data_IF_680292576974
#
_entry.id   IF_680292576974
#
_cell.length_a   1.000
_cell.length_b   1.000
_cell.length_c   1.000
_cell.angle_alpha   90.00
_cell.angle_beta   90.00
_cell.angle_gamma   90.00
#
_symmetry.space_group_name_H-M   'P 1'
#
loop_
_entity.id
_entity.type
_entity.pdbx_description
1 polymer ?
#
# COMPACT_ATOMS: atom_id res chain seq x y z
N UNK A 1 8.94 -28.73 18.74
CA UNK A 1 8.87 -27.46 19.52
C UNK A 1 7.81 -26.88 19.49
N UNK A 2 7.17 -26.66 20.90
CA UNK A 2 6.00 -26.11 21.30
C UNK A 2 6.40 -24.51 21.81
N UNK A 3 6.08 -23.69 20.62
CA UNK A 3 6.05 -21.63 20.86
C UNK A 3 4.56 -21.68 21.75
N UNK A 4 4.66 -20.52 22.79
CA UNK A 4 3.53 -19.96 23.85
C UNK A 4 2.63 -19.24 22.63
N UNK A 5 1.57 -19.18 23.20
CA UNK A 5 0.63 -18.36 22.31
C UNK A 5 1.22 -16.52 22.23
N UNK A 6 1.50 -16.18 23.67
CA UNK A 6 1.44 -15.20 23.96
C UNK A 6 2.92 -14.58 23.13
N UNK A 7 3.74 -15.10 22.74
CA UNK A 7 5.17 -15.27 21.67
C UNK A 7 4.11 -14.46 20.35
N UNK A 8 3.25 -15.97 20.21
CA UNK A 8 2.47 -15.30 18.70
C UNK A 8 1.68 -14.26 18.66
N UNK A 9 0.79 -13.95 19.67
CA UNK A 9 0.60 -12.59 19.83
C UNK A 9 0.80 -11.36 19.84
N UNK A 10 2.05 -11.40 20.30
CA UNK A 10 3.28 -10.19 20.17
C UNK A 10 3.90 -10.04 19.02
N UNK A 11 4.13 -10.45 18.07
CA UNK A 11 4.28 -10.86 17.10
C UNK A 11 3.52 -10.53 15.89
N UNK A 12 2.13 -10.49 16.36
CA UNK A 12 0.85 -10.17 15.54
C UNK A 12 0.65 -9.02 16.07
N UNK A 13 0.77 -8.58 17.05
CA UNK A 13 0.54 -6.66 17.24
C UNK A 13 1.75 -6.11 16.96
N UNK A 14 3.02 -6.48 16.71
CA UNK A 14 3.85 -5.64 16.71
C UNK A 14 3.54 -5.62 15.03
N UNK A 15 3.59 -6.96 14.05
CA UNK A 15 2.72 -6.51 12.69
C UNK A 15 1.64 -5.46 12.55
N UNK A 16 0.63 -5.63 13.49
CA UNK A 16 -0.55 -4.76 13.38
C UNK A 16 -0.11 -3.06 13.80
N UNK A 17 0.77 -2.53 14.56
CA UNK A 17 1.54 -1.90 15.00
C UNK A 17 2.61 -1.55 13.98
N UNK A 18 3.00 -1.89 12.90
CA UNK A 18 3.55 -1.93 11.94
C UNK A 18 3.05 -0.95 10.67
N UNK A 19 2.03 -1.81 10.60
CA UNK A 19 1.03 -2.62 9.24
C UNK A 19 0.13 -0.72 9.48
N UNK A 20 -0.06 -0.26 11.02
CA UNK A 20 -0.83 1.00 11.06
C UNK A 20 0.03 2.35 10.19
N UNK A 21 1.61 1.81 10.72
CA UNK A 21 2.01 3.25 10.40
C UNK A 21 2.97 3.08 8.71
N UNK A 22 3.03 1.96 7.86
CA UNK A 22 3.11 1.67 6.92
C UNK A 22 2.59 1.55 5.91
N UNK A 23 1.18 1.49 5.97
CA UNK A 23 -0.07 1.13 5.41
C UNK A 23 -0.20 2.19 4.27
N UNK A 24 -0.32 1.73 2.86
CA UNK A 24 -0.43 2.80 1.74
C UNK A 24 -1.50 3.60 2.04
N UNK A 25 -2.31 2.37 2.57
CA UNK A 25 -4.37 3.23 2.23
C UNK A 25 -4.14 4.01 3.66
N UNK A 26 -3.50 3.83 4.58
CA UNK A 26 -3.56 5.02 6.03
C UNK A 26 -3.12 6.42 5.70
N UNK A 27 -2.23 6.62 4.56
CA UNK A 27 -1.24 7.56 4.44
C UNK A 27 -1.63 8.10 2.93
N UNK A 28 -1.93 7.67 2.27
CA UNK A 28 -1.76 8.88 1.23
C UNK A 28 -3.51 8.02 -0.08
N UNK A 29 -4.44 8.24 0.59
CA UNK A 29 -5.50 8.05 0.09
C UNK A 29 -6.65 8.14 1.45
N UNK A 30 -7.78 8.46 1.28
CA UNK A 30 -9.01 8.80 1.77
C UNK A 30 -9.62 7.61 2.41
N UNK A 31 -9.89 6.90 3.48
CA UNK A 31 -10.13 5.56 3.94
C UNK A 31 -10.72 5.95 4.77
N UNK A 32 -11.50 4.77 5.09
CA UNK A 32 -12.98 4.19 5.95
C UNK A 32 -12.69 2.69 6.42
N UNK A 33 -13.44 2.30 7.71
CA UNK A 33 -14.17 0.96 8.12
C UNK A 33 -15.30 0.68 6.79
N UNK A 34 -14.90 -0.64 7.15
CA UNK A 34 -16.27 -1.22 6.44
C UNK A 34 -17.83 -0.54 6.71
N UNK A 35 -18.99 -0.61 6.26
CA UNK A 35 -19.95 -0.60 6.90
C UNK A 35 -21.08 -1.55 5.77
N UNK A 36 -21.46 -2.57 7.08
CA UNK A 36 -22.00 -3.16 5.79
C UNK A 36 -23.22 -2.65 4.96
N UNK A 37 -23.96 -1.64 5.67
CA UNK A 37 -25.34 -1.20 5.21
C UNK A 37 -25.02 -0.26 4.02
N UNK A 38 -23.77 0.18 3.88
CA UNK A 38 -23.31 1.02 2.94
C UNK A 38 -22.56 0.65 1.36
N UNK A 39 -21.56 -0.39 1.99
CA UNK A 39 -20.61 -0.73 1.08
C UNK A 39 -20.84 -2.62 1.02
N UNK A 40 -21.70 -3.21 1.23
CA UNK A 40 -21.96 -4.47 0.83
C UNK A 40 -21.76 -5.07 -0.10
N UNK A 41 -22.01 -3.99 -1.53
CA UNK A 41 -21.88 -3.97 -2.90
C UNK A 41 -20.66 -3.96 -3.65
N UNK A 42 -19.88 -3.22 -2.78
CA UNK A 42 -18.32 -2.73 -3.24
C UNK A 42 -17.58 -3.97 -3.57
N UNK A 43 -16.94 -3.94 -5.04
CA UNK A 43 -15.70 -5.03 -5.79
C UNK A 43 -14.68 -4.91 -4.33
N UNK A 44 -14.73 -6.23 -3.75
CA UNK A 44 -13.83 -6.10 -2.50
C UNK A 44 -12.23 -6.93 -3.11
N UNK A 45 -10.67 -6.40 -2.55
CA UNK A 45 -9.97 -7.47 -3.07
C UNK A 45 -8.95 -7.96 -1.89
N UNK A 46 -8.37 -8.96 -2.40
CA UNK A 46 -7.38 -9.63 -0.81
C UNK A 46 -6.02 -9.21 -1.11
N UNK A 47 -5.59 -8.58 -0.44
CA UNK A 47 -3.83 -8.92 -0.91
C UNK A 47 -3.27 -9.45 0.77
N UNK A 48 -2.64 -10.82 0.09
CA UNK A 48 -1.63 -11.10 1.71
C UNK A 48 -0.52 -12.11 1.28
N UNK A 49 0.02 -12.77 2.23
CA UNK A 49 1.26 -13.41 1.66
C UNK A 49 0.39 -14.74 2.70
N UNK A 50 0.98 -15.80 2.10
CA UNK A 50 1.08 -17.10 2.81
C UNK A 50 2.68 -17.60 2.53
N UNK A 51 3.23 -18.07 3.82
CA UNK A 51 4.51 -18.86 3.83
C UNK A 51 4.39 -19.83 5.07
N UNK A 52 5.79 -20.07 4.55
CA UNK A 52 6.51 -21.22 6.10
C UNK A 52 7.31 -20.57 6.77
N UNK A 53 6.61 -20.24 8.00
CA UNK A 53 7.36 -19.68 9.49
C UNK A 53 8.13 -20.09 10.08
N UNK A 54 9.99 -20.32 10.34
CA UNK A 54 10.01 -21.51 11.06
C UNK A 54 10.10 -20.90 12.27
N UNK A 55 9.42 -22.20 13.17
CA UNK A 55 9.23 -22.38 14.75
C UNK A 55 10.78 -21.65 15.66
N UNK A 56 11.51 -21.80 14.83
CA UNK A 56 13.23 -21.56 15.75
C UNK A 56 12.70 -19.48 15.91
N UNK A 57 12.67 -19.11 14.87
CA UNK A 57 12.19 -17.37 15.02
C UNK A 57 11.51 -17.32 16.36
N UNK A 58 10.68 -17.66 17.10
CA UNK A 58 10.14 -17.77 18.12
C UNK A 58 11.02 -18.01 19.47
N UNK A 59 11.77 -19.29 18.84
CA UNK A 59 12.60 -19.88 20.06
C UNK A 59 13.68 -19.13 20.55
N UNK A 60 13.83 -17.84 20.19
CA UNK A 60 15.30 -16.64 20.66
C UNK A 60 14.36 -16.11 20.85
N UNK A 61 14.40 -15.34 21.91
CA UNK A 61 13.71 -13.95 22.80
C UNK A 61 14.23 -12.98 21.88
N UNK A 62 15.71 -12.88 21.83
CA UNK A 62 16.06 -11.47 20.90
C UNK A 62 15.29 -11.36 19.89
N UNK A 63 14.93 -12.54 19.03
CA UNK A 63 14.35 -12.90 17.32
C UNK A 63 12.88 -12.39 17.44
N UNK A 64 12.61 -13.14 18.71
CA UNK A 64 10.80 -13.13 18.86
C UNK A 64 10.58 -12.28 19.21
N UNK A 65 10.87 -10.93 19.87
CA UNK A 65 10.60 -9.60 20.52
C UNK A 65 11.51 -8.36 19.00
N UNK A 66 11.94 -9.19 18.09
CA UNK A 66 12.48 -7.98 17.18
C UNK A 66 11.41 -7.51 16.01
N UNK A 67 11.44 -6.27 16.89
CA UNK A 67 10.06 -5.35 15.44
C UNK A 67 10.80 -5.57 14.36
N UNK A 68 11.66 -6.21 13.68
CA UNK A 68 11.94 -5.75 12.32
C UNK A 68 11.24 -6.97 11.79
N UNK A 69 11.13 -8.25 11.99
CA UNK A 69 10.56 -9.17 11.33
C UNK A 69 8.54 -8.84 10.89
N UNK A 70 8.53 -8.69 12.22
CA UNK A 70 7.07 -8.21 12.05
C UNK A 70 7.08 -6.75 11.40
N UNK A 71 7.91 -6.06 11.32
CA UNK A 71 7.64 -4.79 9.84
C UNK A 71 7.81 -5.44 8.58
N UNK A 72 8.87 -6.44 8.10
CA UNK A 72 9.45 -6.81 7.12
C UNK A 72 7.86 -7.11 6.54
N UNK A 73 6.89 -7.95 7.52
CA UNK A 73 5.37 -8.75 6.98
C UNK A 73 4.68 -7.30 6.90
N UNK A 74 4.57 -6.11 7.31
CA UNK A 74 3.56 -5.35 7.11
C UNK A 74 4.10 -4.58 6.26
N UNK A 75 5.36 -4.50 5.24
CA UNK A 75 5.75 -3.81 4.53
C UNK A 75 5.58 -4.34 3.17
N UNK A 76 5.73 -5.78 3.31
CA UNK A 76 4.89 -6.42 1.75
C UNK A 76 3.77 -6.28 1.95
N UNK A 77 2.83 -5.99 2.66
CA UNK A 77 1.19 -5.81 2.63
C UNK A 77 1.04 -4.11 2.05
N UNK A 78 1.51 -3.71 2.63
CA UNK A 78 2.10 -1.94 2.38
C UNK A 78 2.29 -2.01 1.00
N UNK A 79 3.15 -2.82 0.41
CA UNK A 79 3.78 -2.32 -1.17
C UNK A 79 2.46 -2.95 -2.21
N UNK A 80 1.65 -4.41 -1.51
CA UNK A 80 0.53 -4.87 -2.28
C UNK A 80 -0.31 -3.78 -2.43
N UNK A 81 -0.46 -2.83 -1.06
CA UNK A 81 -1.92 -2.11 -1.53
C UNK A 81 -1.23 -0.72 -2.40
N UNK A 82 0.05 -0.06 -2.42
CA UNK A 82 0.36 0.56 -2.81
C UNK A 82 -0.04 -0.14 -4.37
N UNK A 83 0.85 -1.46 -4.64
CA UNK A 83 0.60 -1.61 -6.38
C UNK A 83 -1.00 -1.71 -6.72
N UNK A 84 -2.04 -2.25 -5.72
CA UNK A 84 -3.24 -1.95 -6.23
C UNK A 84 -3.64 -1.12 -6.60
N UNK A 85 -3.66 -0.09 -5.87
CA UNK A 85 -4.00 1.71 -6.09
C UNK A 85 -3.55 1.59 -7.26
N UNK A 86 -2.34 1.80 -7.67
CA UNK A 86 -1.31 2.48 -8.89
C UNK A 86 -1.52 1.46 -9.95
N UNK A 87 -1.99 0.73 -10.10
CA UNK A 87 -2.35 -0.17 -11.33
C UNK A 87 -3.63 0.01 -10.82
N UNK A 88 -4.96 0.05 -10.26
CA UNK A 88 -6.36 0.66 -10.90
C UNK A 88 -6.26 1.90 -11.30
N UNK A 89 -5.60 3.06 -10.99
CA UNK A 89 -5.12 3.89 -11.64
C UNK A 89 -5.03 3.97 -12.98
N UNK A 90 -4.08 3.71 -13.53
CA UNK A 90 -3.65 2.99 -14.69
C UNK A 90 -4.53 2.49 -15.58
N UNK A 91 -5.23 1.47 -14.88
CA UNK A 91 -6.30 0.87 -15.66
C UNK A 91 -7.28 1.86 -15.74
N UNK A 92 -7.95 2.73 -14.89
CA UNK A 92 -9.01 3.87 -15.34
C UNK A 92 -8.56 4.82 -16.42
N UNK A 93 -7.00 5.14 -16.16
CA UNK A 93 -6.76 6.19 -16.82
C UNK A 93 -6.63 5.79 -18.67
N UNK A 94 -6.60 4.32 -18.70
CA UNK A 94 -6.35 3.67 -19.97
C UNK A 94 -7.87 3.27 -20.83
N UNK A 95 -8.69 3.24 -19.61
CA UNK A 95 -10.38 3.46 -19.61
C UNK A 95 -11.09 4.47 -20.27
N UNK A 96 -9.83 5.91 -19.78
CA UNK A 96 -10.84 7.42 -19.97
C UNK A 96 -11.33 7.33 -18.95
N UNK A 97 -11.46 7.01 -17.58
CA UNK A 97 -12.11 7.19 -16.54
C UNK A 97 -11.35 8.60 -15.90
N UNK A 98 -10.44 8.63 -16.14
CA UNK A 98 -9.51 9.60 -15.27
C UNK A 98 -8.60 10.28 -16.67
N UNK A 99 -8.20 11.29 -15.73
CA UNK A 99 -7.39 12.23 -16.74
C UNK A 99 -6.03 11.39 -17.29
N UNK A 100 -5.45 11.64 -18.13
CA UNK A 100 -4.59 11.03 -18.72
C UNK A 100 -3.56 12.47 -19.43
N UNK A 101 -2.33 12.34 -18.97
CA UNK A 101 -1.38 13.79 -19.55
C UNK A 101 0.10 12.96 -20.38
N UNK A 102 -0.36 12.87 -21.43
CA UNK A 102 0.59 12.12 -22.44
C UNK A 102 1.91 12.64 -22.68
N UNK A 103 3.38 11.92 -22.40
CA UNK A 103 4.53 12.72 -22.45
C UNK A 103 5.55 11.27 -23.14
N UNK A 104 6.48 12.06 -24.12
CA UNK A 104 7.60 11.30 -24.31
C UNK A 104 8.65 11.42 -23.39
N UNK A 105 9.09 12.45 -23.08
CA UNK A 105 10.01 13.44 -21.53
C UNK A 105 9.34 13.42 -20.79
N UNK A 106 9.84 13.43 -19.77
CA UNK A 106 9.64 13.69 -18.26
C UNK A 106 10.05 15.47 -18.11
N UNK A 107 9.08 16.36 -18.81
CA UNK A 107 9.18 17.98 -18.71
C UNK A 107 8.49 18.76 -17.56
N UNK A 108 8.99 19.95 -17.23
CA UNK A 108 8.54 20.96 -16.57
C UNK A 108 6.96 21.42 -16.79
N UNK A 109 6.13 21.56 -18.29
CA UNK A 109 5.21 21.81 -18.62
C UNK A 109 4.22 20.63 -18.74
N UNK A 110 4.64 19.57 -18.93
CA UNK A 110 3.48 17.99 -19.01
C UNK A 110 3.32 18.05 -17.62
N UNK A 111 3.87 18.29 -16.76
CA UNK A 111 3.79 18.46 -15.38
C UNK A 111 2.82 19.57 -15.14
N UNK A 112 2.71 20.61 -15.09
CA UNK A 112 2.15 21.94 -15.21
C UNK A 112 0.96 21.78 -15.50
N UNK A 113 0.81 21.16 -16.97
CA UNK A 113 -0.16 20.48 -17.58
C UNK A 113 -0.80 19.67 -16.66
N UNK A 114 -0.51 18.36 -16.12
CA UNK A 114 -1.01 17.80 -15.27
C UNK A 114 -1.15 18.37 -13.54
N UNK A 115 -1.19 19.25 -13.13
CA UNK A 115 -1.12 19.83 -12.14
C UNK A 115 -2.81 20.59 -12.37
N UNK A 116 -2.71 21.18 -13.40
CA UNK A 116 -3.86 21.80 -14.75
C UNK A 116 -5.48 20.90 -14.31
N UNK A 117 -4.86 19.48 -14.04
CA UNK A 117 -6.04 18.50 -14.50
C UNK A 117 -6.43 18.05 -13.25
N UNK A 118 -5.59 18.02 -11.74
CA UNK A 118 -6.01 17.82 -10.65
C UNK A 118 -6.24 19.19 -9.57
N UNK A 119 -7.44 18.77 -9.13
CA UNK A 119 -8.13 19.82 -8.04
C UNK A 119 -7.21 19.52 -6.85
N UNK A 120 -6.23 20.57 -6.04
CA UNK A 120 -5.30 20.44 -4.59
C UNK A 120 -4.51 19.38 -4.77
N UNK A 121 -3.83 18.73 -5.90
CA UNK A 121 -2.94 17.84 -5.40
C UNK A 121 -2.23 17.94 -4.26
N UNK A 122 -1.60 16.25 -3.91
CA UNK A 122 -0.78 16.72 -2.74
C UNK A 122 0.68 15.39 -2.45
N UNK A 123 0.41 14.83 -3.28
CA UNK A 123 1.22 13.70 -3.72
C UNK A 123 1.38 13.52 -5.24
N UNK A 124 2.82 13.67 -5.75
CA UNK A 124 3.10 13.06 -6.94
C UNK A 124 4.41 11.98 -6.69
N UNK A 125 3.63 10.94 -7.23
CA UNK A 125 4.14 9.25 -7.20
C UNK A 125 5.19 9.44 -8.71
N UNK A 126 6.73 9.50 -8.55
CA UNK A 126 7.46 9.35 -9.71
C UNK A 126 7.76 8.04 -9.25
N UNK A 127 7.97 6.98 -10.91
CA UNK A 127 9.45 6.15 -11.03
C UNK A 127 10.83 6.54 -10.19
N UNK A 128 11.60 5.64 -9.72
CA UNK A 128 12.42 6.00 -8.92
C UNK A 128 13.84 5.60 -9.82
N UNK A 129 13.90 6.62 -11.20
CA UNK A 129 14.79 6.92 -12.00
C UNK A 129 15.70 7.79 -12.23
N UNK A 130 16.73 7.96 -12.63
CA UNK A 130 17.77 8.86 -13.06
C UNK A 130 17.39 9.99 -13.96
N UNK A 131 16.46 9.90 -15.15
CA UNK A 131 15.69 10.94 -15.71
C UNK A 131 14.63 11.77 -15.14
N UNK A 132 13.64 11.03 -14.08
CA UNK A 132 13.08 11.99 -13.27
C UNK A 132 13.80 12.82 -11.72
N UNK A 133 14.86 12.02 -11.54
CA UNK A 133 15.55 12.83 -10.35
C UNK A 133 16.48 14.03 -11.33
N UNK A 134 17.13 13.78 -12.16
CA UNK A 134 17.79 14.74 -13.17
C UNK A 134 16.98 16.03 -13.45
N UNK A 135 15.59 15.84 -13.96
CA UNK A 135 15.03 16.50 -14.20
C UNK A 135 14.46 17.86 -13.24
N UNK A 136 13.91 17.30 -11.96
CA UNK A 136 13.63 17.69 -10.41
C UNK A 136 14.77 18.51 -10.16
N UNK A 137 15.91 17.95 -10.61
CA UNK A 137 17.54 19.07 -10.06
C UNK A 137 17.37 20.16 -10.61
N UNK A 138 17.10 20.04 -12.07
CA UNK A 138 17.74 21.10 -13.31
C UNK A 138 16.16 21.68 -13.02
N UNK A 139 15.10 21.21 -13.15
CA UNK A 139 14.01 22.68 -12.73
C UNK A 139 14.41 23.35 -11.17
N UNK A 140 14.70 22.69 -10.43
CA UNK A 140 15.55 23.27 -9.04
C UNK A 140 15.97 24.51 -9.32
N UNK A 141 17.69 23.79 -10.00
CA UNK A 141 18.88 24.77 -10.86
C UNK A 141 17.92 26.17 -11.02
N UNK A 142 17.17 25.90 -12.08
CA UNK A 142 16.81 26.80 -12.92
C UNK A 142 15.21 28.02 -12.12
N UNK A 143 15.17 27.66 -11.04
CA UNK A 143 14.29 28.02 -9.98
C UNK A 143 12.92 27.97 -10.38
N UNK A 144 12.34 26.87 -11.40
CA UNK A 144 11.23 26.52 -12.15
C UNK A 144 10.25 26.04 -10.57
N UNK A 145 10.74 25.64 -9.86
CA UNK A 145 10.06 25.04 -8.37
C UNK A 145 10.91 24.98 -7.27
N UNK A 146 10.39 25.28 -6.17
CA UNK A 146 10.51 26.01 -4.93
C UNK A 146 10.49 24.37 -3.76
N UNK A 147 11.32 24.67 -2.68
CA UNK A 147 11.02 23.63 -1.82
C UNK A 147 11.83 22.12 -1.68
N UNK A 148 12.02 22.00 -0.96
CA UNK A 148 12.69 20.67 -0.07
C UNK A 148 13.32 19.58 -0.49
N UNK A 149 13.76 18.62 -0.47
CA UNK A 149 14.13 17.22 -0.96
C UNK A 149 13.43 16.49 -1.88
N UNK A 150 12.41 16.21 -0.63
CA UNK A 150 10.38 15.82 -0.70
C UNK A 150 9.72 16.67 -1.54
N UNK A 151 9.31 17.90 -1.09
CA UNK A 151 8.45 18.42 -1.82
C UNK A 151 9.15 19.24 -2.81
N UNK A 152 7.73 19.82 -4.00
CA UNK A 152 7.95 20.47 -5.10
C UNK A 152 7.02 21.19 -4.94
N UNK A 153 6.97 22.46 -5.00
CA UNK A 153 6.28 23.81 -5.51
C UNK A 153 6.23 24.01 -6.52
N UNK A 154 4.83 24.07 -7.42
CA UNK A 154 4.57 24.17 -8.64
C UNK A 154 3.29 25.44 -8.33
N UNK A 155 3.06 25.80 -8.91
CA UNK A 155 1.88 26.91 -9.44
C UNK A 155 0.95 27.12 -8.24
N UNK A 156 1.76 27.49 -6.63
CA UNK A 156 1.13 27.64 -5.58
C UNK A 156 0.27 26.12 -4.92
N UNK A 157 0.79 24.92 -5.80
CA UNK A 157 0.51 23.81 -5.02
C UNK A 157 1.61 23.41 -4.14
N UNK A 158 1.71 22.70 -2.79
CA UNK A 158 3.16 21.88 -2.67
C UNK A 158 2.45 20.24 -2.32
N UNK A 159 3.09 19.79 -2.99
CA UNK A 159 3.26 18.22 -3.53
C UNK A 159 4.66 17.59 -3.26
N UNK A 160 4.20 16.48 -2.14
CA UNK A 160 5.28 15.42 -1.66
C UNK A 160 5.60 14.98 -2.59
N UNK A 161 7.04 14.54 -3.38
CA UNK A 161 7.42 13.56 -4.03
C UNK A 161 7.51 12.17 -3.61
N UNK A 162 7.01 11.02 -4.28
CA UNK A 162 6.85 9.57 -3.58
C UNK A 162 7.65 9.25 -4.56
N UNK A 163 8.81 8.38 -4.15
CA UNK A 163 9.54 7.65 -5.30
C UNK A 163 9.54 6.35 -4.99
N UNK A 164 8.71 5.81 -6.30
CA UNK A 164 8.19 4.62 -6.66
C UNK A 164 9.38 3.72 -7.03
N UNK A 165 9.41 2.37 -5.86
CA UNK A 165 10.73 1.57 -6.48
C UNK A 165 10.50 0.77 -7.80
N UNK A 166 11.21 0.69 -8.85
CA UNK A 166 11.00 0.27 -10.44
C UNK A 166 10.28 -1.55 -9.64
N UNK A 167 10.72 -1.82 -9.06
CA UNK A 167 9.67 -3.43 -9.04
C UNK A 167 8.49 -3.27 -8.78
N UNK A 168 7.81 -2.02 -8.82
CA UNK A 168 6.13 -1.74 -8.76
C UNK A 168 6.07 -1.45 -10.18
N UNK A 169 6.80 -1.13 -11.08
CA UNK A 169 6.15 -1.40 -12.31
C UNK A 169 5.84 -0.58 -12.79
N UNK A 170 6.09 1.01 -12.15
CA UNK A 170 5.01 1.92 -13.11
C UNK A 170 5.06 2.30 -13.90
N UNK A 171 4.53 2.38 -15.58
CA UNK A 171 4.47 2.91 -16.32
C UNK A 171 4.87 4.42 -17.11
N UNK A 172 3.86 5.16 -15.59
CA UNK A 172 4.66 6.66 -15.43
C UNK A 172 4.55 6.97 -13.77
N UNK A 173 4.50 8.70 -13.96
CA UNK A 173 3.86 9.23 -12.96
C UNK A 173 2.62 9.91 -12.71
N UNK A 174 2.11 9.72 -11.49
CA UNK A 174 0.52 9.84 -10.91
C UNK A 174 0.66 10.86 -9.95
N UNK A 175 -0.16 11.75 -10.24
CA UNK A 175 -0.78 13.12 -9.36
C UNK A 175 -1.89 12.83 -9.07
N UNK A 176 -1.80 13.34 -7.64
CA UNK A 176 -3.17 12.75 -6.39
C UNK A 176 -3.15 13.71 -5.96
N UNK A 177 -4.56 14.02 -5.61
CA UNK A 177 -5.19 14.11 -4.70
C UNK A 177 -5.73 13.42 -3.34
N UNK A 178 -4.86 12.88 -2.30
CA UNK A 178 -5.59 12.06 -0.90
C UNK A 178 -7.04 11.63 -1.06
N UNK A 179 -7.58 13.19 -0.95
CA UNK A 179 -8.95 13.13 -0.39
C UNK A 179 -9.43 12.43 -1.50
N UNK A 180 -9.47 12.57 -3.07
CA UNK A 180 -10.14 12.22 -3.92
C UNK A 180 -9.98 10.87 -4.32
N UNK A 181 -9.46 9.82 -3.67
CA UNK A 181 -9.07 7.99 -3.47
C UNK A 181 -9.29 7.70 -2.40
N UNK A 182 -11.14 7.29 -2.55
CA UNK A 182 -11.41 6.83 -1.40
C UNK A 182 -11.35 5.11 -1.41
N UNK A 183 -11.24 4.59 -0.12
CA UNK A 183 -10.97 3.27 0.08
C UNK A 183 -11.77 2.84 1.25
N UNK A 184 -12.16 1.81 1.02
CA UNK A 184 -13.06 1.11 1.84
C UNK A 184 -12.46 0.01 2.93
N UNK A 185 -12.22 -0.51 3.93
CA UNK A 185 -11.14 -1.56 4.55
C UNK A 185 -12.25 -2.30 5.56
N UNK A 186 -12.06 -3.50 5.23
CA UNK A 186 -12.96 -4.69 6.72
C UNK A 186 -12.03 -4.76 7.59
N UNK A 187 -12.12 -5.07 8.86
CA UNK A 187 -11.37 -5.18 9.88
C UNK A 187 -11.68 -6.82 9.95
N UNK A 188 -10.98 -7.66 10.93
CA UNK A 188 -11.12 -8.80 10.91
C UNK A 188 -12.80 -9.71 11.48
N UNK A 189 -13.61 -8.76 11.96
CA UNK A 189 -14.52 -9.38 12.35
C UNK A 189 -15.86 -9.26 11.35
N UNK A 190 -15.43 -8.64 9.51
CA UNK A 190 -16.37 -8.42 8.95
C UNK A 190 -16.00 -9.48 7.78
N UNK A 191 -14.85 -9.99 7.77
CA UNK A 191 -15.07 -11.50 7.18
C UNK A 191 -14.84 -13.01 7.85
N UNK A 192 -14.77 -13.62 7.38
CA UNK A 192 -14.60 -15.54 7.17
C UNK A 192 -13.16 -15.55 7.47
N UNK A 193 -12.53 -16.32 8.17
CA UNK A 193 -11.28 -17.44 8.20
C UNK A 193 -11.40 -17.67 6.97
N UNK A 194 -9.75 -17.93 6.15
CA UNK A 194 -10.10 -18.40 5.34
C UNK A 194 -9.73 -19.97 5.19
N UNK A 195 -10.87 -20.48 4.57
CA UNK A 195 -10.93 -21.91 4.06
C UNK A 195 -9.51 -23.08 3.91
N UNK A 196 -8.67 -22.53 3.24
CA UNK A 196 -7.43 -23.36 2.43
C UNK A 196 -6.63 -23.64 3.79
N UNK A 197 -6.77 -23.52 4.97
CA UNK A 197 -5.64 -23.72 5.91
C UNK A 197 -6.63 -24.75 6.97
N UNK A 198 -5.69 -25.53 7.60
CA UNK A 198 -5.49 -26.43 8.70
C UNK A 198 -5.16 -24.71 10.14
N UNK A 199 -6.25 -24.04 9.86
CA UNK A 199 -5.89 -22.89 10.58
C UNK A 199 -6.16 -23.49 12.27
N UNK A 200 -5.68 -23.18 13.36
CA UNK A 200 -6.02 -23.54 14.46
C UNK A 200 -7.28 -22.96 15.21
N UNK A 201 -8.55 -23.47 14.97
CA UNK A 201 -9.58 -22.84 14.63
C UNK A 201 -10.46 -22.17 15.95
N UNK A 202 -9.19 -22.48 17.40
CA UNK A 202 -9.53 -22.47 18.36
C UNK A 202 -8.88 -21.23 19.24
N UNK A 203 -8.35 -20.07 17.95
CA UNK A 203 -7.30 -19.24 18.42
C UNK A 203 -7.75 -18.27 17.63
N UNK A 204 -7.74 -17.17 18.35
CA UNK A 204 -8.03 -15.62 17.39
C UNK A 204 -6.42 -14.87 17.81
N UNK A 205 -5.81 -14.50 17.22
CA UNK A 205 -4.68 -13.72 17.20
C UNK A 205 -5.20 -12.14 16.96
N UNK A 206 -5.60 -12.08 16.25
CA UNK A 206 -6.38 -10.44 16.16
C UNK A 206 -7.53 -10.53 16.58
N UNK A 207 -7.37 -8.73 17.14
CA UNK A 207 -8.83 -8.20 17.72
C UNK A 207 -9.90 -7.74 16.20
N UNK A 208 -10.89 -7.28 17.12
CA UNK A 208 -12.08 -7.39 15.94
C UNK A 208 -11.95 -6.67 15.14
N UNK A 209 -11.59 -4.94 15.56
CA UNK A 209 -10.85 -3.97 14.63
C UNK A 209 -10.25 -3.96 14.21
N UNK A 210 -9.20 -4.91 14.14
CA UNK A 210 -7.96 -4.96 13.19
C UNK A 210 -8.27 -5.51 11.65
N UNK A 211 -7.08 -4.35 10.72
CA UNK A 211 -7.14 -4.55 9.43
C UNK A 211 -5.96 -4.98 9.15
N UNK A 212 -5.06 -5.56 9.70
CA UNK A 212 -4.32 -6.76 9.32
C UNK A 212 -4.58 -8.08 9.71
N UNK A 213 -4.80 -8.89 9.46
CA UNK A 213 -5.40 -10.30 9.99
C UNK A 213 -4.28 -11.34 9.83
N UNK A 214 -4.01 -11.53 10.85
CA UNK A 214 -2.72 -13.42 10.51
C UNK A 214 -3.47 -14.21 10.97
N UNK A 215 -2.61 -14.95 10.60
CA UNK A 215 -3.81 -16.67 10.94
C UNK A 215 -2.02 -17.68 10.89
N UNK A 216 -1.98 -18.25 11.95
CA UNK A 216 -1.16 -19.40 11.78
C UNK A 216 -1.90 -20.97 11.99
N UNK A 217 -1.75 -21.62 10.69
CA UNK A 217 -1.65 -23.43 10.56
C UNK A 217 -0.90 -24.04 11.46
N UNK A 218 -1.46 -25.26 11.57
CA UNK A 218 -0.82 -26.59 11.84
C UNK A 218 0.44 -26.20 10.74
N UNK A 219 1.71 -27.51 11.19
CA UNK A 219 2.78 -27.72 10.60
C UNK A 219 2.26 -28.00 8.90
N UNK A 220 3.35 -27.58 8.03
CA UNK A 220 3.26 -27.59 6.78
C UNK A 220 3.58 -29.65 6.58
N UNK A 221 3.24 -29.73 5.64
CA UNK A 221 2.96 -31.04 5.70
C UNK A 221 4.58 -32.25 5.51
N UNK A 222 4.63 -32.35 6.17
CA UNK A 222 6.42 -33.14 7.02
C UNK A 222 7.12 -32.55 7.65
N UNK A 223 7.19 -30.91 7.82
CA UNK A 223 8.09 -30.33 8.50
C UNK A 223 7.34 -29.44 9.75
N UNK A 224 7.40 -30.80 11.19
CA UNK A 224 7.00 -30.13 12.35
C UNK A 224 7.90 -28.69 12.93
N UNK A 225 8.79 -28.36 12.29
CA UNK A 225 9.73 -27.19 12.40
C UNK A 225 9.07 -25.38 12.11
N UNK A 226 8.18 -25.87 11.62
CA UNK A 226 7.62 -24.46 10.51
C UNK A 226 5.98 -24.40 11.04
N UNK A 227 5.21 -23.02 11.02
CA UNK A 227 4.12 -22.91 10.38
C UNK A 227 3.91 -22.67 9.28
N UNK A 228 2.59 -23.22 9.04
CA UNK A 228 1.69 -22.55 7.59
C UNK A 228 1.49 -21.00 7.97
N UNK A 229 1.65 -19.95 7.74
CA UNK A 229 1.31 -18.19 8.05
C UNK A 229 1.23 -17.83 7.40
N UNK A 230 -0.15 -17.48 7.12
CA UNK A 230 -0.93 -16.18 6.36
C UNK A 230 -1.49 -14.59 6.80
N UNK A 231 -0.70 -14.07 6.59
CA UNK A 231 -1.02 -12.90 6.93
C UNK A 231 -2.03 -11.73 5.28
N UNK A 232 -3.03 -11.07 5.63
CA UNK A 232 -3.96 -10.18 4.59
C UNK A 232 -4.50 -9.18 5.54
N UNK A 233 -5.03 -8.11 4.35
CA UNK A 233 -5.40 -7.24 4.67
C UNK A 233 -6.67 -6.96 3.35
N UNK A 234 -8.01 -6.79 3.32
CA UNK A 234 -9.11 -6.40 2.47
C UNK A 234 -9.73 -4.98 2.06
N UNK A 235 -9.71 -4.84 1.34
CA UNK A 235 -9.78 -3.48 0.87
C UNK A 235 -10.49 -3.40 -0.57
N UNK A 236 -11.68 -2.46 -0.41
CA UNK A 236 -12.70 -2.19 -1.45
C UNK A 236 -11.71 -1.35 -2.78
N UNK A 237 -11.98 -1.89 -3.94
CA UNK A 237 -11.47 -1.35 -5.57
C UNK A 237 -11.43 0.50 -5.16
N UNK A 238 -10.55 0.89 -5.54
CA UNK A 238 -10.51 2.03 -5.00
C UNK A 238 -11.30 2.65 -6.37
N UNK A 239 -12.38 4.07 -5.24
CA UNK A 239 -12.92 4.98 -6.35
C UNK A 239 -11.91 6.17 -6.53
N UNK A 240 -12.46 6.77 -7.58
CA UNK A 240 -11.36 8.57 -7.58
C UNK A 240 -12.82 9.11 -7.91
N UNK A 241 -12.44 10.55 -7.36
CA UNK A 241 -13.04 11.50 -7.71
C UNK A 241 -12.64 11.99 -8.85
N UNK A 242 -13.79 12.70 -9.45
CA UNK A 242 -13.10 13.42 -11.08
C UNK A 242 -12.42 14.51 -10.74
N UNK A 243 -11.39 14.52 -11.61
CA UNK A 243 -9.96 15.26 -11.38
C UNK A 243 -9.29 15.79 -10.35
N UNK A 244 -9.50 14.00 -9.47
CA UNK A 244 -8.95 14.01 -8.02
C UNK A 244 -7.39 13.37 -8.50
N UNK A 245 -7.37 12.78 -9.77
CA UNK A 245 -6.15 11.85 -10.28
C UNK A 245 -5.62 12.33 -11.49
N UNK A 246 -4.64 12.48 -11.94
CA UNK A 246 -4.14 12.45 -13.11
C UNK A 246 -2.65 11.53 -13.65
N UNK A 247 -3.24 10.83 -14.71
CA UNK A 247 -2.04 9.77 -15.09
C UNK A 247 -0.93 10.57 -16.12
N UNK A 248 0.37 10.57 -15.55
CA UNK A 248 1.79 11.26 -16.37
C UNK A 248 1.84 9.80 -17.31
N UNK A 249 1.49 9.54 -18.58
CA UNK A 249 1.69 8.44 -19.57
C UNK A 249 3.39 8.84 -20.30
N UNK A 250 4.06 7.80 -20.29
CA UNK A 250 4.72 7.73 -21.17
C UNK A 250 4.76 6.40 -22.23
N UNK A 251 4.83 7.38 -23.23
CA UNK A 251 4.80 6.93 -24.52
C UNK A 251 6.18 6.33 -24.81
N UNK A 252 6.58 5.06 -25.05
CA UNK A 252 7.95 4.36 -25.51
C UNK A 252 7.43 5.20 -26.69
#
# INVERSE_FOLDING_TARGET
MNISDSKLEKFVHQMQEAYAKESFVHEYVDWRPFQPEQDSDREYVQIGKRSNLPKRFFSDEQIATNEILGFDFAKVISRGEKRHILSTIKQRANSGQISQVATNEFNFDTLIQAFGEVYEPDYLFLPNEANYRTALVNWRKDGRITNSRMNVEIAQSEVEIEWVPSKLELDGGYLFNSDSVNIVQKTYSDIDKPDDADFRPDRDWCSENDFLMAYFGDAFEGDQSEFDFWIRTILSKPVFERGGVCHLKFNE
#
